data_IF_106526033542
#
_entry.id   IF_106526033542
#
_cell.length_a   1.000
_cell.length_b   1.000
_cell.length_c   1.000
_cell.angle_alpha   90.00
_cell.angle_beta   90.00
_cell.angle_gamma   90.00
#
_symmetry.space_group_name_H-M   'P 1'
#
loop_
_entity.id
_entity.type
_entity.pdbx_description
1 polymer ?
#
# COMPACT_ATOMS: atom_id res chain seq x y z
N UNK A 1 25.66 -25.57 25.34
CA UNK A 1 25.50 -24.96 24.04
C UNK A 1 25.20 -24.53 22.41
N UNK A 2 25.61 -25.79 22.23
CA UNK A 2 24.76 -25.57 20.75
C UNK A 2 23.16 -25.50 20.60
N UNK A 3 22.65 -26.10 21.48
CA UNK A 3 21.00 -26.23 21.63
C UNK A 3 20.49 -24.89 21.69
N UNK A 4 21.51 -23.84 22.60
CA UNK A 4 20.53 -22.75 23.16
C UNK A 4 21.09 -21.63 22.00
N UNK A 5 21.83 -21.56 20.99
CA UNK A 5 22.73 -20.83 20.31
C UNK A 5 21.40 -21.28 18.79
N UNK A 6 21.46 -22.68 19.04
CA UNK A 6 20.31 -22.60 17.96
C UNK A 6 19.26 -22.28 18.15
N UNK A 7 18.27 -22.33 18.95
CA UNK A 7 17.41 -22.12 19.86
C UNK A 7 17.34 -20.20 19.27
N UNK A 8 18.28 -19.61 20.23
CA UNK A 8 18.64 -18.24 19.82
C UNK A 8 18.19 -17.49 18.47
N UNK A 9 18.99 -18.27 17.55
CA UNK A 9 19.22 -17.74 16.13
C UNK A 9 17.46 -17.96 15.57
N UNK A 10 16.93 -19.15 15.85
CA UNK A 10 15.40 -19.44 15.31
C UNK A 10 14.33 -18.23 15.86
N UNK A 11 14.84 -17.60 17.02
CA UNK A 11 14.33 -16.68 17.48
C UNK A 11 14.22 -15.72 16.88
N UNK A 12 15.62 -14.92 16.27
CA UNK A 12 15.96 -13.78 15.88
C UNK A 12 15.16 -14.08 14.15
N UNK A 13 15.61 -14.82 13.20
CA UNK A 13 14.91 -15.41 12.17
C UNK A 13 12.98 -14.99 11.68
N UNK A 14 12.68 -15.45 13.30
CA UNK A 14 11.35 -15.30 12.96
C UNK A 14 10.91 -14.25 13.43
N UNK A 15 11.43 -13.37 14.23
CA UNK A 15 11.37 -12.19 14.85
C UNK A 15 11.54 -11.07 13.73
N UNK A 16 12.87 -11.47 12.78
CA UNK A 16 13.14 -10.54 11.91
C UNK A 16 12.52 -10.63 10.20
N UNK A 17 11.42 -11.85 10.33
CA UNK A 17 10.67 -12.16 9.67
C UNK A 17 9.37 -11.26 9.49
N UNK A 18 8.95 -11.07 10.71
CA UNK A 18 7.62 -10.56 11.32
C UNK A 18 7.67 -9.30 10.96
N UNK A 19 9.48 -8.23 11.40
CA UNK A 19 9.15 -7.35 11.25
C UNK A 19 9.27 -6.76 9.65
N UNK A 20 9.81 -7.72 8.82
CA UNK A 20 9.71 -7.54 7.38
C UNK A 20 8.28 -7.41 6.78
N UNK A 21 7.44 -8.32 7.73
CA UNK A 21 6.40 -8.35 6.78
C UNK A 21 5.54 -7.27 7.40
N UNK A 22 5.77 -6.92 8.57
CA UNK A 22 4.55 -5.45 8.62
C UNK A 22 5.58 -4.36 7.97
N UNK A 23 6.63 -4.06 7.85
CA UNK A 23 7.61 -3.52 7.10
C UNK A 23 7.17 -2.71 5.54
N UNK A 24 6.62 -4.46 4.80
CA UNK A 24 6.38 -4.87 3.94
C UNK A 24 4.81 -4.16 3.36
N UNK A 25 4.30 -4.71 4.34
CA UNK A 25 2.65 -4.50 4.12
C UNK A 25 2.33 -2.93 4.39
N UNK A 26 3.21 -1.97 4.96
CA UNK A 26 2.91 -0.54 5.14
C UNK A 26 3.55 0.32 4.41
N UNK A 27 5.08 0.17 3.92
CA UNK A 27 5.41 0.37 2.28
C UNK A 27 4.55 0.32 1.16
N UNK A 28 3.88 -0.66 1.11
CA UNK A 28 3.00 -0.80 -0.14
C UNK A 28 1.38 0.36 0.31
N UNK A 29 1.00 0.34 1.23
CA UNK A 29 0.04 1.15 1.48
C UNK A 29 0.86 2.56 1.31
N UNK A 30 1.23 2.88 1.46
CA UNK A 30 2.30 4.11 1.44
C UNK A 30 2.51 4.72 -0.06
N UNK A 31 2.72 3.43 -1.03
CA UNK A 31 3.03 3.69 -2.32
C UNK A 31 1.32 4.14 -2.78
N UNK A 32 0.66 3.18 -2.36
CA UNK A 32 -0.63 3.60 -2.96
C UNK A 32 -1.60 4.67 -2.45
N UNK A 33 -1.37 5.10 -1.15
CA UNK A 33 -1.67 6.32 -0.78
C UNK A 33 -1.14 7.71 -1.56
N UNK A 34 0.37 7.60 -1.53
CA UNK A 34 0.69 8.07 -3.08
C UNK A 34 0.45 7.76 -4.41
N UNK A 35 -0.49 7.51 -4.78
CA UNK A 35 -1.12 7.47 -6.07
C UNK A 35 0.33 6.35 -6.82
N UNK A 36 1.02 5.59 -6.61
CA UNK A 36 1.79 4.62 -7.10
C UNK A 36 1.21 3.02 -7.32
N UNK A 37 1.38 2.84 -8.23
CA UNK A 37 0.95 0.91 -7.97
C UNK A 37 2.49 0.41 -7.35
N UNK A 38 1.98 -0.20 -6.52
CA UNK A 38 3.10 -1.51 -5.95
C UNK A 38 3.52 -2.71 -6.91
N UNK A 39 2.99 -3.07 -8.14
CA UNK A 39 3.01 -3.73 -8.86
C UNK A 39 3.57 -3.19 -10.33
N UNK A 40 3.13 -2.29 -10.61
CA UNK A 40 3.53 -1.86 -11.92
C UNK A 40 4.40 0.05 -11.83
N UNK A 41 4.47 -0.10 -10.58
CA UNK A 41 5.43 1.13 -10.60
C UNK A 41 4.87 2.66 -11.36
N UNK A 42 3.43 2.59 -11.83
CA UNK A 42 3.10 3.69 -12.58
C UNK A 42 2.32 4.75 -11.55
N UNK A 43 2.74 5.97 -11.81
CA UNK A 43 2.20 7.37 -11.04
C UNK A 43 1.22 7.99 -11.81
N UNK A 44 0.68 8.65 -10.44
CA UNK A 44 -0.48 9.43 -11.27
C UNK A 44 0.63 10.64 -12.29
N UNK A 45 -0.13 10.88 -13.43
CA UNK A 45 -0.13 11.67 -14.51
C UNK A 45 -0.33 13.06 -14.42
N UNK A 46 0.69 14.16 -14.32
CA UNK A 46 -0.24 15.30 -14.44
C UNK A 46 0.49 16.09 -16.08
N UNK A 47 -0.77 16.57 -16.75
CA UNK A 47 -0.26 17.04 -17.71
C UNK A 47 -0.62 18.61 -17.90
N UNK A 48 -0.05 19.56 -18.04
CA UNK A 48 -0.43 21.05 -18.45
C UNK A 48 -0.34 21.63 -19.24
N UNK A 49 -1.80 21.94 -19.62
CA UNK A 49 -2.03 22.74 -21.51
C UNK A 49 -1.90 24.38 -21.22
N UNK A 50 -0.59 24.80 -22.03
CA UNK A 50 -0.02 26.00 -22.01
C UNK A 50 -1.34 27.13 -22.92
N UNK A 51 -2.18 26.10 -23.86
CA UNK A 51 -3.42 26.99 -24.26
C UNK A 51 -4.52 27.49 -23.75
N UNK A 52 -5.14 26.29 -22.39
CA UNK A 52 -5.76 26.90 -21.68
C UNK A 52 -5.48 27.27 -20.76
N UNK A 53 -3.78 27.20 -20.16
CA UNK A 53 -3.62 27.41 -18.70
C UNK A 53 -4.32 26.16 -17.42
N UNK A 54 -4.99 25.26 -17.80
CA UNK A 54 -5.67 23.70 -17.10
C UNK A 54 -4.21 22.70 -16.72
N UNK A 55 -4.19 22.45 -15.83
CA UNK A 55 -4.08 20.75 -15.05
C UNK A 55 -4.45 19.98 -15.00
N UNK A 56 -4.26 18.96 -16.26
CA UNK A 56 -4.71 17.68 -15.84
C UNK A 56 -4.34 16.52 -14.92
N UNK A 57 -4.83 15.92 -13.92
CA UNK A 57 -4.08 15.29 -13.62
C UNK A 57 -5.17 13.63 -13.64
N UNK A 58 -4.24 12.71 -14.16
CA UNK A 58 -4.89 11.32 -14.20
C UNK A 58 -4.24 10.27 -13.81
N UNK A 59 -5.45 10.42 -12.38
CA UNK A 59 -4.96 9.24 -11.04
C UNK A 59 -5.06 7.79 -11.70
N UNK A 60 -4.12 7.36 -11.58
CA UNK A 60 -3.84 5.82 -12.19
C UNK A 60 -4.10 4.72 -10.48
N UNK A 61 -4.22 5.32 -9.32
CA UNK A 61 -4.59 4.48 -8.71
C UNK A 61 -6.51 4.91 -7.98
N UNK A 62 -7.47 4.35 -8.21
CA UNK A 62 -9.04 4.57 -7.32
C UNK A 62 -9.07 3.85 -6.42
N UNK A 63 -9.77 4.85 -5.52
CA UNK A 63 -9.82 4.34 -3.99
C UNK A 63 -11.27 3.97 -3.67
N UNK A 64 -12.44 3.08 -3.11
CA UNK A 64 -13.48 2.88 -3.32
C UNK A 64 -13.55 2.35 -1.61
N UNK A 65 -13.88 3.08 -1.38
CA UNK A 65 -14.87 2.60 0.32
C UNK A 65 -16.01 1.05 0.37
N UNK A 66 -15.26 -0.32 0.94
CA UNK A 66 -16.03 -1.39 0.61
C UNK A 66 -16.97 -1.07 1.49
N UNK A 67 -16.90 -1.23 3.16
CA UNK A 67 -17.06 -1.29 4.42
C UNK A 67 -16.52 -0.10 5.14
N UNK A 68 -17.79 0.43 6.03
CA UNK A 68 -17.76 1.29 7.15
C UNK A 68 -18.23 0.80 8.33
N UNK A 69 -17.56 0.52 9.06
CA UNK A 69 -17.83 -0.20 10.85
C UNK A 69 -18.50 1.30 11.54
N UNK A 70 -18.63 2.41 11.30
CA UNK A 70 -19.10 3.61 12.10
C UNK A 70 -18.04 4.80 12.07
N UNK A 71 -18.40 5.45 13.19
CA UNK A 71 -17.57 6.38 13.33
C UNK A 71 -16.29 6.41 14.31
N UNK A 72 -16.09 5.62 14.79
CA UNK A 72 -14.86 4.91 15.39
C UNK A 72 -14.55 3.33 15.14
N UNK A 73 -15.45 2.91 14.02
CA UNK A 73 -15.07 1.57 13.70
C UNK A 73 -14.52 1.63 12.36
N UNK A 74 -13.14 0.74 11.99
CA UNK A 74 -12.50 0.36 10.85
C UNK A 74 -13.17 1.04 9.17
N UNK A 75 -12.56 1.39 8.97
CA UNK A 75 -12.99 1.46 7.17
C UNK A 75 -12.04 0.10 6.47
N UNK A 76 -13.00 -0.33 5.29
CA UNK A 76 -12.22 -1.03 4.45
C UNK A 76 -12.19 -0.09 3.38
N UNK A 77 -11.10 -0.14 2.85
CA UNK A 77 -10.58 1.03 1.36
C UNK A 77 -10.30 -0.09 0.32
N UNK A 78 -10.62 -0.57 -0.42
CA UNK A 78 -10.20 -0.82 -1.71
C UNK A 78 -9.30 0.02 -2.80
N UNK A 79 -8.13 -0.57 -3.29
CA UNK A 79 -7.20 0.16 -3.73
C UNK A 79 -7.17 -0.48 -5.34
N UNK A 80 -7.33 0.13 -6.38
CA UNK A 80 -7.56 -0.33 -8.07
C UNK A 80 -6.68 0.26 -8.88
N UNK A 81 -5.64 -0.28 -9.18
CA UNK A 81 -5.02 0.01 -10.37
C UNK A 81 -5.67 0.48 -11.77
N UNK A 82 -5.62 1.41 -12.53
CA UNK A 82 -6.15 1.56 -13.70
C UNK A 82 -5.46 0.72 -14.45
N UNK A 83 -4.04 0.65 -14.52
CA UNK A 83 -3.32 0.20 -15.48
C UNK A 83 -2.98 -1.52 -15.33
N UNK A 84 -2.80 -1.79 -14.34
CA UNK A 84 -2.49 -3.60 -14.36
C UNK A 84 -3.61 -4.32 -13.76
N UNK A 85 -4.88 -3.87 -12.88
CA UNK A 85 -5.72 -3.95 -12.64
C UNK A 85 -5.68 -4.74 -11.44
N UNK A 86 -4.87 -4.37 -10.56
CA UNK A 86 -4.35 -4.95 -8.96
C UNK A 86 -5.16 -4.58 -8.39
N UNK A 87 -6.38 -5.23 -7.62
CA UNK A 87 -6.88 -4.81 -6.14
C UNK A 87 -6.36 -5.28 -4.85
N UNK A 88 -6.10 -4.33 -4.01
CA UNK A 88 -5.80 -4.21 -2.76
C UNK A 88 -7.31 -3.70 -1.75
N UNK A 89 -7.45 -4.45 -0.67
CA UNK A 89 -7.68 -4.11 0.57
C UNK A 89 -7.17 -3.94 1.33
N UNK A 90 -7.32 -2.45 2.10
CA UNK A 90 -6.41 -1.91 3.63
C UNK A 90 -7.41 -1.59 4.43
N UNK A 91 -6.91 -2.08 5.61
CA UNK A 91 -8.40 -2.01 6.78
C UNK A 91 -7.59 -0.16 7.15
N UNK A 92 -7.93 0.57 7.35
CA UNK A 92 -7.65 2.36 7.83
C UNK A 92 -8.36 2.70 9.09
N UNK A 93 -7.93 3.31 10.12
CA UNK A 93 -8.84 3.95 10.90
C UNK A 93 -9.07 4.96 11.19
#
# INVERSE_FOLDING_TARGET
>A
MQTILFLFLLFLIVSFSILLYLKTKTSRLDKLNKGECPSCHQKTKEFFDTKTNTKFKYEIITTRLLKDHGCSGVKEIEYVCKSCGLKEVHSIN
#
